data_IF_072624760348
#
_entry.id   IF_072624760348
#
_cell.length_a   1.000
_cell.length_b   1.000
_cell.length_c   1.000
_cell.angle_alpha   90.00
_cell.angle_beta   90.00
_cell.angle_gamma   90.00
#
_symmetry.space_group_name_H-M   'P 1'
#
loop_
_entity.id
_entity.type
_entity.pdbx_description
1 polymer ?
#
# COMPACT_ATOMS: atom_id res chain seq x y z
N UNK A 1 53.63 -8.36 -39.11
CA UNK A 1 53.85 -7.54 -37.61
C UNK A 1 53.04 -6.33 -37.46
N UNK A 2 53.14 -6.07 -36.54
CA UNK A 2 52.22 -5.43 -35.44
C UNK A 2 51.03 -5.83 -34.90
N UNK A 3 51.25 -6.13 -33.48
CA UNK A 3 51.20 -5.28 -32.02
C UNK A 3 49.83 -4.24 -32.17
N UNK A 4 49.26 -4.14 -31.78
CA UNK A 4 48.98 -4.09 -29.81
C UNK A 4 47.76 -4.54 -29.37
N UNK A 5 47.81 -5.32 -28.23
CA UNK A 5 46.85 -6.02 -26.98
C UNK A 5 46.79 -4.62 -26.31
N UNK A 6 45.63 -3.61 -26.63
CA UNK A 6 45.37 -2.68 -25.86
C UNK A 6 44.26 -3.21 -24.91
N UNK A 7 44.55 -3.82 -23.67
CA UNK A 7 43.23 -4.29 -22.63
C UNK A 7 42.82 -2.95 -21.87
N UNK A 8 42.16 -2.63 -21.41
CA UNK A 8 41.16 -2.28 -20.65
C UNK A 8 41.27 -0.68 -20.70
N UNK A 9 40.61 0.00 -20.91
CA UNK A 9 39.23 0.55 -20.10
C UNK A 9 37.64 0.50 -20.30
N UNK A 10 36.70 -0.62 -19.26
CA UNK A 10 36.08 -0.07 -19.02
C UNK A 10 35.23 0.72 -18.60
N UNK A 11 35.57 1.79 -19.07
CA UNK A 11 34.52 3.25 -19.22
C UNK A 11 32.92 2.88 -18.92
N UNK A 12 32.21 2.00 -17.94
CA UNK A 12 31.24 1.74 -17.91
C UNK A 12 30.46 3.22 -17.02
N UNK A 13 29.71 3.69 -17.97
CA UNK A 13 28.95 4.91 -17.58
C UNK A 13 28.50 4.98 -16.27
N UNK A 14 28.51 5.77 -15.76
CA UNK A 14 27.79 5.62 -14.31
C UNK A 14 26.16 5.62 -14.75
N UNK A 15 25.44 4.96 -13.89
CA UNK A 15 24.05 4.96 -14.11
C UNK A 15 23.50 5.99 -13.81
N UNK A 16 22.63 6.65 -14.18
CA UNK A 16 21.56 7.80 -14.03
C UNK A 16 21.19 7.19 -12.28
N UNK A 17 21.38 7.83 -11.66
CA UNK A 17 21.36 8.36 -9.75
C UNK A 17 19.52 7.65 -10.06
N UNK A 18 19.35 7.20 -9.65
CA UNK A 18 18.03 6.62 -8.98
C UNK A 18 17.34 8.45 -8.94
N UNK A 19 16.53 8.88 -8.97
CA UNK A 19 15.64 10.20 -8.44
C UNK A 19 15.04 9.66 -7.49
N UNK A 20 15.63 10.71 -6.40
CA UNK A 20 14.89 10.65 -4.88
C UNK A 20 13.25 10.65 -5.40
N UNK A 21 12.53 8.79 -4.67
CA UNK A 21 11.60 8.58 -4.69
C UNK A 21 10.86 10.27 -4.09
N UNK A 22 10.03 10.92 -4.56
CA UNK A 22 9.12 11.73 -3.90
C UNK A 22 7.85 10.87 -3.92
N UNK A 23 7.98 10.02 -2.78
CA UNK A 23 6.60 9.69 -1.86
C UNK A 23 5.71 10.47 -1.06
N UNK A 24 4.97 10.96 -2.71
CA UNK A 24 3.50 11.88 -2.16
C UNK A 24 2.77 10.63 -1.96
N UNK A 25 2.15 10.64 -0.48
CA UNK A 25 1.05 10.53 -0.10
C UNK A 25 0.12 9.18 -0.55
N UNK A 26 0.26 8.48 0.29
CA UNK A 26 -0.67 7.30 0.67
C UNK A 26 -1.95 6.72 -0.50
N UNK A 27 -1.48 7.08 -1.84
CA UNK A 27 -2.67 6.52 -2.93
C UNK A 27 -2.21 5.52 -3.75
N UNK A 28 -1.11 4.78 -3.42
CA UNK A 28 -0.86 3.01 -4.46
C UNK A 28 -2.25 2.81 -4.00
N UNK A 29 -3.03 2.30 -4.89
CA UNK A 29 -4.51 1.25 -4.54
C UNK A 29 -4.02 -0.11 -4.06
N UNK A 30 -4.04 0.38 -2.92
CA UNK A 30 -3.88 -1.00 -1.52
C UNK A 30 -5.35 -1.25 -1.61
N UNK A 31 -5.65 -2.60 -2.07
CA UNK A 31 -7.01 -2.80 -1.38
C UNK A 31 -7.53 -2.73 0.16
N UNK A 32 -8.09 -1.43 -0.29
CA UNK A 32 -8.78 -1.31 1.81
C UNK A 32 -9.00 -2.40 2.78
N UNK A 33 -7.93 -2.58 3.82
CA UNK A 33 -8.05 -3.97 4.29
C UNK A 33 -9.37 -3.47 5.13
N UNK A 34 -10.24 -4.38 5.41
CA UNK A 34 -11.29 -5.15 6.13
C UNK A 34 -11.60 -5.55 7.01
N UNK A 35 -12.61 -5.07 8.10
CA UNK A 35 -12.78 -6.40 9.09
C UNK A 35 -13.93 -6.59 8.48
N UNK A 36 -14.18 -7.97 8.49
CA UNK A 36 -15.42 -8.91 8.44
C UNK A 36 -16.63 -9.55 9.44
N UNK A 37 -17.23 -9.69 9.60
CA UNK A 37 -17.71 -10.99 10.23
C UNK A 37 -19.13 -11.16 10.14
N UNK A 38 -19.14 -12.88 9.82
CA UNK A 38 -20.50 -13.39 9.88
C UNK A 38 -21.39 -13.98 10.96
N UNK A 39 -22.43 -13.62 10.88
CA UNK A 39 -23.11 -14.78 11.75
C UNK A 39 -23.19 -16.10 11.69
N UNK A 40 -23.27 -17.22 12.88
CA UNK A 40 -22.93 -18.56 12.43
C UNK A 40 -23.83 -19.38 11.23
N UNK A 41 -24.89 -18.89 11.16
CA UNK A 41 -25.46 -19.23 9.99
C UNK A 41 -25.05 -18.46 8.86
N UNK A 42 -24.77 -17.89 8.72
CA UNK A 42 -24.21 -17.05 7.55
C UNK A 42 -25.17 -15.83 6.26
N UNK A 43 -26.29 -15.88 7.23
CA UNK A 43 -27.01 -14.95 6.44
C UNK A 43 -27.03 -13.97 6.67
N UNK A 44 -26.26 -13.17 7.36
CA UNK A 44 -26.13 -11.86 8.25
C UNK A 44 -24.32 -11.57 8.18
N UNK A 45 -23.61 -10.59 7.36
CA UNK A 45 -22.32 -10.46 7.12
C UNK A 45 -22.27 -8.76 7.46
N UNK A 46 -21.87 -8.74 8.32
CA UNK A 46 -21.23 -6.99 8.75
C UNK A 46 -19.31 -6.62 8.08
N UNK A 47 -19.38 -5.70 7.48
CA UNK A 47 -18.27 -5.22 7.06
C UNK A 47 -17.47 -3.93 7.95
N UNK A 48 -16.43 -3.70 8.47
CA UNK A 48 -15.96 -2.49 8.98
C UNK A 48 -14.64 -2.29 8.14
N UNK A 49 -14.30 -0.97 8.22
CA UNK A 49 -13.03 -0.32 7.65
C UNK A 49 -12.01 -0.25 8.91
N UNK A 50 -12.50 -0.20 10.03
CA UNK A 50 -11.72 0.27 11.31
C UNK A 50 -12.29 -0.60 12.47
N UNK A 51 -11.80 -0.99 13.65
CA UNK A 51 -12.30 -1.85 14.95
C UNK A 51 -12.29 -0.31 15.92
N UNK A 52 -10.84 0.46 15.99
CA UNK A 52 -10.60 1.32 16.84
C UNK A 52 -11.58 2.58 16.32
N UNK A 53 -12.76 3.54 17.18
CA UNK A 53 -13.47 4.68 17.36
C UNK A 53 -12.94 5.45 18.25
N UNK A 54 -12.36 6.36 17.95
CA UNK A 54 -12.19 7.57 19.50
C UNK A 54 -13.50 8.38 19.63
N UNK A 55 -13.88 8.59 20.61
CA UNK A 55 -14.20 9.21 21.18
C UNK A 55 -13.94 10.74 21.61
N UNK A 56 -14.33 11.45 21.05
CA UNK A 56 -13.95 13.37 21.54
C UNK A 56 -14.38 13.66 21.91
N UNK A 57 -13.83 14.16 23.19
CA UNK A 57 -15.18 15.23 23.86
C UNK A 57 -16.15 15.67 23.41
N UNK A 58 -15.99 16.25 22.10
CA UNK A 58 -17.29 16.92 21.50
C UNK A 58 -17.92 16.24 20.13
N UNK A 59 -16.93 14.94 20.07
CA UNK A 59 -17.59 14.44 18.89
C UNK A 59 -17.03 12.55 19.00
N UNK A 60 -18.14 11.69 18.19
CA UNK A 60 -17.58 10.78 17.92
C UNK A 60 -16.90 10.35 16.46
N UNK A 61 -15.75 9.53 16.59
CA UNK A 61 -15.01 9.09 15.11
C UNK A 61 -16.53 8.29 13.96
N UNK A 62 -16.59 8.92 12.82
CA UNK A 62 -17.97 7.87 12.55
C UNK A 62 -18.09 6.61 11.81
N UNK A 63 -18.88 5.50 12.42
CA UNK A 63 -18.71 4.20 12.28
C UNK A 63 -19.34 3.85 10.77
N UNK A 64 -18.53 3.50 9.41
CA UNK A 64 -18.96 2.84 8.55
C UNK A 64 -18.96 1.78 8.60
N UNK A 65 -20.14 0.94 8.06
CA UNK A 65 -20.66 -0.05 8.14
C UNK A 65 -21.48 -0.92 7.45
N UNK A 66 -21.39 -1.55 6.28
CA UNK A 66 -21.98 -1.90 5.63
C UNK A 66 -22.48 -3.64 5.60
N UNK A 67 -23.76 -4.10 5.21
CA UNK A 67 -24.27 -5.62 5.53
C UNK A 67 -24.47 -5.66 4.64
N UNK A 68 -24.62 -7.23 4.28
CA UNK A 68 -25.05 -8.03 3.25
C UNK A 68 -26.27 -9.01 3.87
N UNK A 69 -27.41 -9.41 3.44
CA UNK A 69 -28.43 -10.07 3.90
C UNK A 69 -28.32 -11.26 2.04
N UNK A 70 -28.18 -12.71 2.87
CA UNK A 70 -28.34 -13.82 1.41
C UNK A 70 -29.56 -14.62 2.01
#
# INVERSE_FOLDING_TARGET
MNSQKLDALHAKSPAPSPDPDIDDGSSRRQATRVFKKSSSNGKITVYLGKRDFVDHLTHVDPIVVANSIK
#
